data_IF_830905374804
#
_entry.id   IF_830905374804
#
_cell.length_a   1.000
_cell.length_b   1.000
_cell.length_c   1.000
_cell.angle_alpha   90.00
_cell.angle_beta   90.00
_cell.angle_gamma   90.00
#
_symmetry.space_group_name_H-M   'P 1'
#
loop_
_entity.id
_entity.type
_entity.pdbx_description
1 polymer ?
#
# COMPACT_ATOMS: atom_id res chain seq x y z
N UNK A 1 -56.83 60.83 18.46
CA UNK A 1 -57.60 61.62 16.76
C UNK A 1 -57.29 61.37 15.88
N UNK A 2 -57.62 60.69 14.97
CA UNK A 2 -57.30 60.18 13.70
C UNK A 2 -57.08 59.07 12.66
N UNK A 3 -57.68 58.56 12.38
CA UNK A 3 -57.32 57.27 11.39
C UNK A 3 -57.07 57.93 9.90
N UNK A 4 -55.98 57.15 9.40
CA UNK A 4 -56.10 56.75 8.05
C UNK A 4 -55.31 56.89 6.59
N UNK A 5 -55.39 56.08 5.71
CA UNK A 5 -54.56 56.39 4.45
C UNK A 5 -53.37 55.99 4.10
N UNK A 6 -52.65 54.89 3.79
CA UNK A 6 -53.04 54.13 2.26
C UNK A 6 -52.56 54.43 1.03
N UNK A 7 -51.96 53.32 1.06
CA UNK A 7 -50.86 53.54 -0.35
C UNK A 7 -49.94 52.38 -0.89
N UNK A 8 -49.79 51.94 -1.62
CA UNK A 8 -49.25 50.40 -2.25
C UNK A 8 -48.10 50.33 -2.31
N UNK A 9 -47.27 49.13 -2.54
CA UNK A 9 -46.08 48.46 -3.47
C UNK A 9 -44.95 49.06 -3.11
N UNK A 10 -43.82 48.70 -2.44
CA UNK A 10 -42.24 48.47 -2.52
C UNK A 10 -42.64 46.57 -2.51
N UNK A 11 -42.22 46.33 -3.70
CA UNK A 11 -41.52 45.08 -3.59
C UNK A 11 -40.18 44.77 -3.72
N UNK A 12 -39.73 44.34 -1.91
CA UNK A 12 -38.37 44.03 -1.60
C UNK A 12 -37.92 43.10 -1.80
N UNK A 13 -36.51 43.20 -2.99
CA UNK A 13 -36.41 41.70 -3.45
C UNK A 13 -35.92 40.88 -2.65
N UNK A 14 -36.85 39.68 -2.72
CA UNK A 14 -36.89 38.55 -1.94
C UNK A 14 -35.29 37.63 -2.65
N UNK A 15 -34.55 38.10 -1.46
CA UNK A 15 -32.89 37.74 -1.37
C UNK A 15 -33.12 35.90 -2.09
N UNK A 16 -32.67 35.68 -3.08
CA UNK A 16 -32.44 33.94 -3.08
C UNK A 16 -30.84 33.67 -3.26
N UNK A 17 -30.25 32.66 -2.65
CA UNK A 17 -29.31 32.10 -2.83
C UNK A 17 -28.60 30.85 -2.82
N UNK A 18 -28.40 30.45 -4.16
CA UNK A 18 -27.69 29.08 -4.59
C UNK A 18 -26.65 28.67 -3.38
N UNK A 19 -26.88 27.33 -3.43
CA UNK A 19 -25.51 26.58 -2.72
C UNK A 19 -25.35 25.11 -3.40
N UNK A 20 -24.79 25.38 -4.11
CA UNK A 20 -24.22 24.16 -4.92
C UNK A 20 -26.36 23.22 -6.25
N UNK A 21 -26.65 22.65 -6.32
CA UNK A 21 -27.43 21.99 -7.01
C UNK A 21 -29.00 22.71 -6.02
N UNK A 22 -28.89 23.30 -5.12
CA UNK A 22 -29.80 23.78 -4.03
C UNK A 22 -29.89 25.86 -3.84
N UNK A 23 -31.57 25.89 -3.81
CA UNK A 23 -32.05 27.20 -3.81
C UNK A 23 -32.19 27.51 -2.75
N UNK A 24 -32.10 28.81 -1.92
CA UNK A 24 -32.46 28.76 -0.63
C UNK A 24 -33.32 30.37 -1.07
N UNK A 25 -34.35 30.65 -0.25
CA UNK A 25 -35.16 31.92 0.31
C UNK A 25 -35.76 32.28 1.51
N UNK A 26 -35.57 33.37 1.78
CA UNK A 26 -36.02 33.88 3.27
C UNK A 26 -35.36 33.12 4.01
N UNK A 27 -36.27 33.21 5.09
CA UNK A 27 -35.75 32.36 6.47
C UNK A 27 -35.01 31.01 6.80
N UNK A 28 -34.73 30.80 4.62
CA UNK A 28 -33.91 29.21 4.77
C UNK A 28 -32.25 29.65 4.36
N UNK A 29 -31.90 30.97 4.51
CA UNK A 29 -30.61 32.12 4.28
C UNK A 29 -30.09 32.02 5.84
N UNK A 30 -29.02 31.43 5.36
CA UNK A 30 -28.00 31.10 6.91
C UNK A 30 -27.74 32.72 7.09
N UNK A 31 -27.79 33.11 7.79
CA UNK A 31 -27.31 34.77 8.57
C UNK A 31 -25.59 34.62 8.84
N UNK A 32 -24.90 33.57 8.61
CA UNK A 32 -23.37 33.52 8.48
C UNK A 32 -23.04 32.29 7.34
N UNK A 33 -21.28 32.44 6.76
CA UNK A 33 -21.24 32.00 5.55
C UNK A 33 -20.91 30.69 6.34
N UNK A 34 -20.42 29.35 5.44
CA UNK A 34 -20.13 28.69 6.00
C UNK A 34 -18.36 28.92 6.50
N UNK A 35 -17.46 29.57 5.86
CA UNK A 35 -16.53 30.13 6.44
C UNK A 35 -16.79 30.60 7.52
N UNK A 36 -17.90 31.21 7.80
CA UNK A 36 -17.54 32.14 9.14
C UNK A 36 -18.15 30.92 10.13
N UNK A 37 -18.55 30.30 10.04
CA UNK A 37 -18.86 28.84 11.18
C UNK A 37 -17.74 28.18 11.02
N UNK A 38 -16.93 27.62 10.36
CA UNK A 38 -15.72 27.29 10.12
C UNK A 38 -14.53 27.51 11.20
N UNK A 39 -14.53 29.06 11.18
CA UNK A 39 -13.07 29.43 11.64
C UNK A 39 -13.42 30.72 12.97
N UNK A 40 -15.20 30.56 13.30
CA UNK A 40 -15.53 31.40 14.32
C UNK A 40 -15.39 30.44 15.10
N UNK A 41 -15.72 29.20 14.77
CA UNK A 41 -15.79 28.09 15.98
C UNK A 41 -14.64 27.67 16.68
N UNK A 42 -14.58 28.07 17.96
CA UNK A 42 -13.52 28.11 19.13
C UNK A 42 -13.80 26.54 19.59
N UNK A 43 -14.76 25.65 19.18
CA UNK A 43 -15.55 24.90 20.16
C UNK A 43 -14.80 23.54 19.94
N UNK A 44 -13.55 23.44 21.10
CA UNK A 44 -12.79 22.12 21.08
C UNK A 44 -14.34 21.09 21.29
N UNK A 45 -14.47 20.78 19.94
CA UNK A 45 -15.35 19.01 20.37
C UNK A 45 -14.52 17.82 20.43
N UNK A 46 -15.30 16.85 20.82
CA UNK A 46 -14.65 15.69 20.87
C UNK A 46 -15.32 15.03 19.76
N UNK A 47 -14.96 15.28 18.72
CA UNK A 47 -15.20 14.68 17.16
C UNK A 47 -14.28 13.88 16.44
N UNK A 48 -12.96 14.15 16.73
CA UNK A 48 -11.90 13.76 16.28
C UNK A 48 -11.64 12.67 16.69
N UNK A 49 -12.46 11.75 17.94
CA UNK A 49 -12.55 10.78 18.01
C UNK A 49 -13.64 9.74 17.69
N UNK A 50 -14.96 10.08 16.33
CA UNK A 50 -15.38 9.85 16.25
C UNK A 50 -15.18 9.34 14.84
N UNK A 51 -15.83 8.12 14.33
CA UNK A 51 -15.37 7.04 13.32
C UNK A 51 -15.09 7.69 11.93
N UNK A 52 -16.19 8.90 11.75
CA UNK A 52 -16.11 9.17 10.75
C UNK A 52 -14.72 10.38 10.51
N UNK A 53 -14.12 10.76 11.75
CA UNK A 53 -12.98 11.35 11.28
C UNK A 53 -11.67 10.29 11.46
N UNK A 54 -12.05 9.48 12.14
CA UNK A 54 -10.94 8.18 11.88
C UNK A 54 -10.58 7.78 9.89
N UNK A 55 -12.21 7.54 9.62
CA UNK A 55 -12.12 6.92 8.23
C UNK A 55 -11.33 8.43 6.99
N UNK A 56 -11.76 9.53 7.55
CA UNK A 56 -10.44 10.50 7.06
C UNK A 56 -9.34 10.55 7.12
N UNK A 57 -8.95 10.29 8.56
CA UNK A 57 -7.73 10.24 8.75
C UNK A 57 -6.99 8.66 7.96
N UNK A 58 -8.03 8.03 8.09
CA UNK A 58 -7.27 6.53 7.20
C UNK A 58 -6.86 6.54 6.01
N UNK A 59 -8.31 7.59 5.44
CA UNK A 59 -7.75 7.82 3.96
C UNK A 59 -6.59 8.40 3.63
N UNK A 60 -6.67 9.70 4.49
CA UNK A 60 -4.73 10.17 4.04
C UNK A 60 -3.92 9.57 4.08
N UNK A 61 -3.58 8.40 5.38
CA UNK A 61 -2.55 7.63 5.19
C UNK A 61 -2.61 6.95 4.19
N UNK A 62 -3.29 6.38 3.76
CA UNK A 62 -3.70 5.79 2.09
C UNK A 62 -3.32 6.24 1.08
N UNK A 63 -3.43 8.09 1.37
CA UNK A 63 -3.08 9.34 0.22
C UNK A 63 -1.60 9.52 0.31
N UNK A 64 -1.32 9.82 1.45
CA UNK A 64 -0.02 9.54 1.70
C UNK A 64 1.03 8.53 1.41
N UNK A 65 0.98 7.31 1.96
CA UNK A 65 1.53 6.56 1.40
C UNK A 65 1.26 6.11 0.07
N UNK A 66 0.11 6.52 -0.96
CA UNK A 66 0.58 6.40 -2.06
C UNK A 66 1.27 7.45 -3.31
N UNK A 67 1.09 8.46 -2.50
CA UNK A 67 1.99 9.65 -3.32
C UNK A 67 3.17 9.47 -2.99
N UNK A 68 3.85 9.50 -2.02
CA UNK A 68 5.31 9.42 -1.32
C UNK A 68 5.97 7.94 -2.35
N UNK A 69 5.73 6.99 -2.77
CA UNK A 69 5.78 5.47 -2.71
C UNK A 69 5.50 5.66 -4.34
N UNK A 70 5.14 6.36 -5.10
CA UNK A 70 4.19 6.43 -6.40
C UNK A 70 5.19 5.98 -6.94
N UNK A 71 7.09 6.99 -6.73
CA UNK A 71 7.99 6.70 -7.76
C UNK A 71 8.98 5.86 -7.17
N UNK A 72 9.07 4.97 -6.34
CA UNK A 72 9.77 3.96 -5.79
C UNK A 72 10.11 3.02 -6.93
N UNK A 73 11.35 2.32 -7.37
CA UNK A 73 11.73 1.60 -8.30
C UNK A 73 11.54 0.16 -7.71
N UNK A 74 11.64 -0.44 -8.31
CA UNK A 74 11.35 -1.83 -8.10
C UNK A 74 12.08 -2.29 -6.46
N UNK A 75 11.46 -3.32 -5.53
CA UNK A 75 11.74 -3.22 -4.05
C UNK A 75 11.03 -4.46 -3.30
N UNK A 76 12.08 -4.34 -2.47
CA UNK A 76 11.62 -6.47 -1.51
C UNK A 76 11.56 -5.17 -0.32
N UNK A 77 10.33 -6.26 0.39
CA UNK A 77 9.97 -5.98 1.73
C UNK A 77 10.91 -7.15 2.46
N UNK A 78 11.30 -6.53 3.49
CA UNK A 78 12.19 -7.39 4.64
C UNK A 78 11.68 -7.05 5.90
N UNK A 79 11.47 -8.36 6.47
CA UNK A 79 10.83 -8.75 7.89
C UNK A 79 11.68 -9.44 8.87
N UNK A 80 11.67 -8.88 10.35
CA UNK A 80 12.23 -9.89 11.20
C UNK A 80 12.47 -8.83 12.49
N UNK A 81 12.88 -9.62 13.18
CA UNK A 81 13.06 -9.43 14.68
C UNK A 81 13.50 -7.67 15.15
N UNK A 82 12.75 -6.87 15.80
CA UNK A 82 12.90 -6.04 16.08
C UNK A 82 13.91 -5.70 17.87
N UNK A 83 14.18 -6.99 17.95
CA UNK A 83 14.68 -7.39 19.70
C UNK A 83 16.15 -8.36 19.29
N UNK A 84 16.65 -8.33 17.96
CA UNK A 84 17.82 -8.49 17.36
C UNK A 84 19.03 -7.61 18.08
N UNK A 85 20.28 -8.40 18.81
CA UNK A 85 20.88 -7.47 18.90
C UNK A 85 22.21 -7.73 17.24
N UNK A 86 22.52 -6.62 17.39
CA UNK A 86 23.80 -6.02 15.87
C UNK A 86 24.29 -6.75 15.75
N UNK A 87 24.85 -7.52 16.51
CA UNK A 87 25.91 -9.00 16.70
C UNK A 87 25.73 -10.27 16.25
N UNK A 88 24.01 -10.38 16.07
CA UNK A 88 23.40 -11.81 16.17
C UNK A 88 23.45 -12.46 14.76
N UNK A 89 23.23 -13.67 14.38
CA UNK A 89 23.79 -13.98 13.54
C UNK A 89 22.69 -13.56 12.19
N UNK A 90 21.79 -13.05 12.45
CA UNK A 90 20.18 -13.09 11.76
C UNK A 90 20.70 -11.28 11.31
N UNK A 91 20.78 -10.01 12.09
CA UNK A 91 21.17 -9.17 11.66
C UNK A 91 22.45 -9.05 10.86
N UNK A 92 23.51 -9.87 11.31
CA UNK A 92 24.49 -9.84 9.95
C UNK A 92 23.83 -10.95 8.63
N UNK A 93 22.90 -11.33 8.72
CA UNK A 93 22.27 -12.19 7.36
C UNK A 93 21.43 -11.08 6.77
N UNK A 94 20.82 -9.88 7.24
CA UNK A 94 20.18 -9.09 7.10
C UNK A 94 20.74 -8.09 6.76
N UNK A 95 21.86 -7.38 7.04
CA UNK A 95 22.73 -6.39 6.46
C UNK A 95 23.74 -7.06 5.09
N UNK A 96 23.92 -8.64 5.07
CA UNK A 96 24.45 -8.51 3.72
C UNK A 96 23.51 -8.63 2.57
N UNK A 97 21.90 -9.41 3.00
CA UNK A 97 20.75 -9.60 1.78
C UNK A 97 20.65 -7.96 1.76
N UNK A 98 20.54 -7.25 2.59
CA UNK A 98 19.97 -5.79 1.99
C UNK A 98 20.64 -5.05 1.00
N UNK A 99 22.34 -5.67 1.31
CA UNK A 99 23.51 -4.77 0.44
C UNK A 99 23.35 -5.85 -1.05
N UNK A 100 22.98 -6.64 -1.06
CA UNK A 100 22.82 -7.88 -2.10
C UNK A 100 21.80 -7.35 -2.99
N UNK A 101 20.61 -6.85 -2.41
CA UNK A 101 18.82 -6.21 -2.96
C UNK A 101 19.41 -5.22 -3.60
N UNK A 102 19.80 -4.19 -2.48
CA UNK A 102 20.43 -2.87 -3.50
C UNK A 102 21.48 -3.11 -4.52
N UNK A 103 22.17 -4.05 -4.91
CA UNK A 103 23.55 -4.24 -5.88
C UNK A 103 22.25 -4.78 -7.10
N UNK A 104 21.46 -5.64 -6.99
CA UNK A 104 20.90 -6.41 -7.64
C UNK A 104 19.51 -5.47 -8.12
N UNK A 105 19.56 -4.15 -7.65
CA UNK A 105 18.80 -3.06 -8.03
C UNK A 105 17.40 -2.79 -7.47
N UNK A 106 16.85 -3.17 -6.60
CA UNK A 106 16.01 -2.95 -5.19
C UNK A 106 16.13 -2.21 -4.43
N UNK A 107 15.51 -1.28 -4.18
CA UNK A 107 14.99 -0.82 -2.89
C UNK A 107 15.00 -1.81 -2.32
N UNK A 108 14.89 -1.39 -0.75
CA UNK A 108 14.91 -2.13 0.45
C UNK A 108 13.77 -1.53 1.44
N UNK A 109 12.24 -2.11 1.60
CA UNK A 109 11.23 -1.93 2.25
C UNK A 109 11.11 -2.48 3.84
N UNK A 110 11.37 -1.85 4.87
CA UNK A 110 11.55 -2.14 6.15
C UNK A 110 10.37 -1.51 7.22
N UNK A 111 10.04 -1.92 7.81
CA UNK A 111 9.43 -1.24 9.62
C UNK A 111 10.10 -0.21 10.16
N UNK A 112 11.30 0.28 9.54
CA UNK A 112 12.04 0.84 9.92
C UNK A 112 12.45 1.06 11.36
N UNK A 113 12.18 0.08 12.34
CA UNK A 113 12.57 0.17 13.50
C UNK A 113 14.10 -0.24 13.83
N UNK A 114 14.11 -0.62 14.88
CA UNK A 114 15.49 -1.59 15.33
C UNK A 114 16.05 -2.92 14.98
N UNK A 115 17.08 -3.66 15.47
CA UNK A 115 17.33 -5.15 15.08
C UNK A 115 17.58 -5.24 13.57
N UNK A 116 16.99 -6.34 13.14
CA UNK A 116 16.65 -7.20 12.03
C UNK A 116 16.50 -5.99 10.88
N UNK A 117 15.36 -5.03 10.77
CA UNK A 117 15.16 -4.22 10.05
C UNK A 117 15.74 -3.15 9.99
N UNK A 118 16.46 -2.78 10.86
CA UNK A 118 17.92 -1.81 11.06
C UNK A 118 18.93 -2.28 10.07
N UNK A 119 19.25 -3.44 10.44
CA UNK A 119 20.34 -4.58 9.79
C UNK A 119 20.28 -4.16 8.16
N UNK A 120 18.88 -4.28 8.07
CA UNK A 120 18.95 -4.49 6.57
C UNK A 120 18.79 -3.00 5.63
N UNK A 121 17.95 -1.91 6.51
CA UNK A 121 17.85 -0.78 6.15
C UNK A 121 19.86 0.02 6.05
N UNK A 122 20.49 -0.59 6.97
CA UNK A 122 22.01 -0.47 6.56
C UNK A 122 22.69 -1.02 5.65
N UNK A 123 22.58 -2.60 5.42
CA UNK A 123 22.93 -3.19 4.09
C UNK A 123 22.94 -2.61 2.53
N UNK A 124 21.50 -1.95 2.32
CA UNK A 124 20.78 -1.08 1.39
C UNK A 124 21.84 0.24 1.35
N UNK A 125 21.96 1.31 2.02
CA UNK A 125 22.24 2.48 2.21
C UNK A 125 24.12 2.39 2.22
N UNK A 126 24.36 1.32 2.70
CA UNK A 126 26.18 1.32 2.74
C UNK A 126 26.30 0.96 1.08
N UNK A 127 25.21 -0.25 0.29
CA UNK A 127 25.90 -0.27 -1.25
C UNK A 127 25.31 1.14 -1.74
N UNK A 128 24.33 2.09 -1.59
CA UNK A 128 24.00 2.67 -2.24
C UNK A 128 22.69 2.60 -2.86
N UNK A 129 21.44 1.60 -2.12
CA UNK A 129 20.11 1.69 -2.39
C UNK A 129 19.93 2.51 -1.93
N UNK A 130 18.67 2.43 -2.43
CA UNK A 130 17.22 3.44 -1.48
C UNK A 130 16.72 2.44 -0.62
N UNK A 131 16.77 2.82 1.08
CA UNK A 131 16.21 2.42 2.31
C UNK A 131 14.70 3.15 2.59
N UNK A 132 13.94 2.30 2.58
CA UNK A 132 12.73 3.14 3.11
C UNK A 132 12.22 1.87 4.29
N UNK A 133 11.74 3.03 5.05
CA UNK A 133 11.12 3.08 6.64
C UNK A 133 9.67 2.93 6.78
N UNK A 134 9.12 1.98 6.70
CA UNK A 134 7.64 2.18 7.17
C UNK A 134 7.13 2.36 8.36
N UNK A 135 7.44 3.19 9.09
CA UNK A 135 6.70 3.29 10.96
C UNK A 135 5.88 2.80 11.04
N UNK A 136 5.10 2.53 12.44
CA UNK A 136 4.32 2.88 13.29
C UNK A 136 4.24 3.17 14.61
N UNK A 137 2.94 4.18 14.96
CA UNK A 137 2.99 4.54 15.81
C UNK A 137 2.87 3.71 17.09
N UNK A 138 3.91 3.28 17.91
CA UNK A 138 3.81 2.99 19.38
C UNK A 138 4.12 3.23 20.58
N UNK A 139 3.30 2.78 21.73
CA UNK A 139 3.91 3.40 22.99
C UNK A 139 5.80 2.82 23.67
N UNK A 140 5.82 2.23 23.59
CA UNK A 140 7.13 1.73 23.95
C UNK A 140 8.50 1.57 22.57
N UNK A 141 7.97 1.51 21.47
CA UNK A 141 9.35 1.12 20.23
C UNK A 141 9.04 2.89 19.46
N UNK A 142 10.07 3.55 19.58
CA UNK A 142 10.03 5.27 19.02
C UNK A 142 10.84 5.42 18.27
N UNK A 143 11.19 5.88 17.50
CA UNK A 143 11.70 6.16 15.65
C UNK A 143 11.86 5.04 14.84
N UNK A 144 12.54 6.00 13.55
CA UNK A 144 12.81 5.22 12.63
C UNK A 144 14.10 5.25 12.99
N UNK A 145 15.07 4.01 12.13
CA UNK A 145 16.79 3.97 12.58
C UNK A 145 17.26 5.02 11.74
N UNK A 146 18.86 5.32 11.80
CA UNK A 146 19.56 6.34 11.20
C UNK A 146 19.62 5.75 9.46
N UNK A 147 19.54 4.97 9.07
CA UNK A 147 19.67 4.30 7.96
C UNK A 147 18.25 4.53 6.89
N UNK A 148 17.66 4.78 7.26
CA UNK A 148 16.20 4.81 6.33
C UNK A 148 16.19 6.25 5.73
N UNK A 149 16.51 6.51 4.29
CA UNK A 149 16.25 7.44 3.44
C UNK A 149 14.86 7.93 3.29
N UNK A 150 14.15 7.11 3.02
CA UNK A 150 12.66 7.56 2.44
C UNK A 150 11.66 6.75 4.25
N UNK A 151 10.92 8.13 4.68
CA UNK A 151 10.04 7.54 5.89
C UNK A 151 8.86 7.81 5.86
N UNK A 152 7.41 7.12 6.06
CA UNK A 152 5.93 7.12 6.49
C UNK A 152 5.77 6.58 7.54
N UNK A 153 5.67 7.69 8.68
CA UNK A 153 5.01 6.88 10.26
C UNK A 153 3.41 7.07 10.09
N UNK A 154 3.20 5.04 9.95
CA UNK A 154 1.49 5.00 9.84
C UNK A 154 0.98 5.38 11.60
N UNK A 155 -0.52 5.60 11.51
CA UNK A 155 -0.92 5.18 13.25
C UNK A 155 -1.59 3.99 12.67
N UNK A 156 -2.15 3.63 11.30
CA UNK A 156 -3.18 2.17 11.61
C UNK A 156 -2.40 1.08 10.70
N UNK A 157 -1.59 -0.09 11.02
CA UNK A 157 -1.38 -1.24 11.05
C UNK A 157 -1.79 -1.69 9.66
N UNK A 158 -3.31 -1.55 9.15
CA UNK A 158 -3.49 -1.94 7.75
C UNK A 158 -3.48 -1.17 6.53
N UNK A 159 -2.97 -0.02 7.00
CA UNK A 159 -2.69 1.08 6.34
C UNK A 159 -1.08 0.69 5.63
N UNK A 160 -0.36 0.63 6.69
CA UNK A 160 1.25 0.30 6.67
C UNK A 160 1.44 -0.77 5.88
N UNK A 161 0.41 -1.92 6.36
CA UNK A 161 0.29 -3.51 5.72
C UNK A 161 0.34 -3.31 4.48
N UNK A 162 -0.74 -2.40 3.64
CA UNK A 162 -1.16 -2.76 2.82
C UNK A 162 -0.05 -1.79 1.84
N UNK A 163 0.88 -1.19 2.05
CA UNK A 163 2.46 -0.22 1.18
C UNK A 163 3.44 -1.25 0.88
N UNK A 164 3.67 -2.24 2.36
CA UNK A 164 4.46 -3.27 2.63
C UNK A 164 4.14 -4.06 1.21
N UNK A 165 3.03 -4.81 0.71
CA UNK A 165 2.54 -5.66 -0.02
C UNK A 165 2.67 -5.05 -1.83
N UNK A 166 1.96 -3.69 -1.50
CA UNK A 166 1.30 -2.81 -2.83
C UNK A 166 2.98 -2.13 -3.12
N UNK A 167 3.98 -2.09 -3.01
CA UNK A 167 5.11 -1.76 -3.51
C UNK A 167 6.12 -2.56 -2.97
N UNK A 168 6.13 -3.87 -3.07
CA UNK A 168 6.65 -4.64 -3.27
C UNK A 168 6.89 -5.68 -3.74
N UNK A 169 8.11 -6.17 -4.96
CA UNK A 169 7.77 -7.55 -5.49
C UNK A 169 8.03 -8.95 -4.84
N UNK A 170 8.36 -8.68 -3.89
CA UNK A 170 9.07 -9.78 -2.71
C UNK A 170 8.82 -9.70 -1.54
N UNK A 171 9.03 -11.12 -0.67
CA UNK A 171 9.13 -10.58 0.88
C UNK A 171 10.29 -11.65 1.11
N UNK A 172 11.18 -10.77 2.29
CA UNK A 172 12.29 -11.69 2.58
C UNK A 172 11.68 -11.84 4.31
N UNK A 173 11.90 -12.82 4.98
CA UNK A 173 11.60 -12.70 6.11
C UNK A 173 12.48 -13.67 6.77
N UNK A 174 13.37 -12.89 7.53
CA UNK A 174 14.18 -13.33 8.68
C UNK A 174 13.48 -13.55 10.13
N UNK A 175 14.38 -14.21 10.61
CA UNK A 175 13.75 -14.99 12.04
C UNK A 175 13.45 -13.48 13.01
N UNK A 176 11.79 -13.62 13.70
CA UNK A 176 11.23 -12.82 14.14
C UNK A 176 10.23 -13.10 15.15
N UNK A 177 9.71 -12.30 15.47
CA UNK A 177 8.46 -12.27 16.44
C UNK A 177 7.05 -12.44 15.80
N UNK A 178 6.08 -12.09 16.46
CA UNK A 178 4.40 -11.97 15.89
C UNK A 178 4.31 -11.05 14.99
N UNK A 179 5.04 -9.63 14.99
CA UNK A 179 5.35 -9.08 13.52
C UNK A 179 5.63 -9.60 12.36
N UNK A 180 6.62 -10.17 12.92
CA UNK A 180 6.97 -11.09 11.87
C UNK A 180 6.00 -12.01 11.09
N UNK A 181 5.65 -12.73 12.10
CA UNK A 181 4.79 -13.80 11.78
C UNK A 181 3.16 -13.67 10.97
N UNK A 182 2.83 -12.51 11.50
CA UNK A 182 1.77 -11.57 10.75
C UNK A 182 1.97 -11.35 8.98
N UNK A 183 2.83 -10.70 9.12
CA UNK A 183 3.34 -9.96 7.55
C UNK A 183 3.71 -11.43 7.00
N UNK A 184 4.31 -12.63 7.25
CA UNK A 184 4.23 -13.65 6.64
C UNK A 184 3.57 -14.53 6.42
N UNK A 185 2.03 -14.44 7.21
CA UNK A 185 0.92 -15.58 6.68
C UNK A 185 -0.28 -14.31 6.11
N UNK A 186 0.13 -12.69 6.33
CA UNK A 186 -1.03 -12.26 5.71
C UNK A 186 -0.72 -12.25 3.80
N UNK A 187 0.71 -12.20 3.57
CA UNK A 187 1.43 -12.34 2.23
C UNK A 187 1.58 -13.76 2.00
N UNK A 188 1.31 -15.14 2.16
CA UNK A 188 1.29 -15.79 1.90
C UNK A 188 -0.39 -16.32 1.43
N UNK A 189 -1.55 -15.78 2.43
CA UNK A 189 -2.66 -15.51 2.24
C UNK A 189 -3.04 -14.94 1.23
N UNK A 190 -2.33 -13.82 1.53
CA UNK A 190 -2.38 -13.00 -0.48
C UNK A 190 -2.15 -13.66 -1.79
N UNK A 191 -1.23 -14.50 -1.74
CA UNK A 191 -0.54 -15.25 -2.74
C UNK A 191 -1.65 -16.57 -3.14
N UNK A 192 -2.21 -17.37 -1.85
CA UNK A 192 -2.66 -18.23 -1.81
C UNK A 192 -4.11 -18.17 -2.64
N UNK A 193 -4.37 -16.66 -2.10
CA UNK A 193 -6.20 -16.00 -2.98
C UNK A 193 -6.12 -15.80 -3.85
N UNK A 194 -5.04 -15.53 -4.53
CA UNK A 194 -4.93 -15.03 -6.17
C UNK A 194 -4.90 -13.49 -6.03
N UNK A 195 -4.74 -12.79 -5.10
CA UNK A 195 -4.96 -11.13 -4.66
C UNK A 195 -3.43 -10.48 -5.01
N UNK A 196 -2.62 -11.62 -5.08
CA UNK A 196 -1.42 -11.19 -5.68
C UNK A 196 -0.66 -12.23 -5.69
N UNK A 197 -0.49 -12.44 -7.36
CA UNK A 197 -0.95 -13.48 -8.34
C UNK A 197 0.90 -14.58 -8.18
N UNK A 198 1.48 -13.72 -8.32
CA UNK A 198 3.10 -14.32 -7.87
C UNK A 198 3.68 -13.30 -7.23
N UNK A 199 4.36 -13.64 -5.91
CA UNK A 199 4.79 -12.99 -4.77
C UNK A 199 5.15 -13.48 -3.73
N UNK A 200 6.93 -13.61 -4.65
CA UNK A 200 7.91 -14.41 -3.79
C UNK A 200 8.59 -14.42 -2.02
N UNK A 201 7.86 -15.21 -1.57
CA UNK A 201 8.28 -15.39 -0.35
C UNK A 201 9.34 -16.02 0.63
N UNK A 202 10.68 -15.34 0.64
CA UNK A 202 11.50 -15.82 1.17
C UNK A 202 11.94 -16.05 2.74
N UNK A 203 12.19 -17.15 3.39
CA UNK A 203 12.25 -17.55 4.43
C UNK A 203 14.04 -17.58 4.53
N UNK A 204 14.32 -16.60 5.60
CA UNK A 204 15.97 -16.78 5.69
C UNK A 204 16.47 -17.47 7.12
N UNK A 205 17.37 -18.03 7.69
CA UNK A 205 17.37 -18.61 8.93
C UNK A 205 16.99 -20.49 8.87
N UNK A 206 17.36 -21.10 8.23
CA UNK A 206 16.45 -22.71 7.66
C UNK A 206 16.46 -23.40 9.33
N UNK A 207 17.07 -22.62 9.84
CA UNK A 207 17.00 -23.98 11.40
C UNK A 207 16.29 -22.90 12.03
N UNK A 208 15.75 -21.59 12.61
CA UNK A 208 14.21 -21.15 12.70
C UNK A 208 12.98 -21.76 12.50
N UNK A 209 13.19 -21.67 10.91
CA UNK A 209 11.99 -21.52 10.07
C UNK A 209 11.68 -23.20 10.28
N UNK A 210 12.44 -24.48 10.87
CA UNK A 210 12.33 -25.56 10.36
C UNK A 210 10.97 -26.07 10.65
N UNK A 211 10.47 -25.97 12.42
CA UNK A 211 9.48 -26.03 13.31
C UNK A 211 8.75 -25.82 12.96
N UNK A 212 8.34 -24.59 12.29
CA UNK A 212 7.16 -24.13 11.73
C UNK A 212 6.35 -24.90 10.21
N UNK A 213 7.72 -24.90 9.40
CA UNK A 213 6.86 -25.52 8.60
C UNK A 213 7.06 -26.97 8.17
N UNK A 214 7.52 -27.97 9.71
CA UNK A 214 7.49 -29.14 9.28
C UNK A 214 6.01 -29.43 10.08
N UNK A 215 5.24 -28.29 10.85
CA UNK A 215 3.72 -28.17 11.78
C UNK A 215 3.13 -28.12 10.15
N UNK A 216 3.13 -26.66 9.46
CA UNK A 216 2.63 -26.32 8.01
C UNK A 216 2.50 -27.84 7.12
N UNK A 217 3.30 -28.42 6.94
CA UNK A 217 2.99 -29.77 6.54
C UNK A 217 2.57 -30.76 6.65
N UNK A 218 2.44 -31.20 8.13
CA UNK A 218 2.61 -32.30 8.95
C UNK A 218 1.65 -32.34 9.58
N UNK A 219 0.69 -31.26 10.11
CA UNK A 219 -0.55 -30.76 10.66
C UNK A 219 -1.78 -29.83 9.64
N UNK A 220 -1.37 -29.08 9.12
CA UNK A 220 -2.17 -27.86 8.54
C UNK A 220 -2.85 -28.27 7.09
N UNK A 221 -1.18 -28.85 6.46
CA UNK A 221 -1.86 -29.17 4.90
C UNK A 221 -2.34 -30.90 5.15
N UNK A 222 -1.86 -31.92 5.91
CA UNK A 222 -2.06 -33.11 6.15
C UNK A 222 -3.66 -33.13 6.28
N UNK A 223 -4.01 -32.67 6.91
CA UNK A 223 -5.46 -32.55 7.53
C UNK A 223 -6.74 -31.04 6.59
N UNK A 224 -5.70 -31.10 5.06
CA UNK A 224 -6.19 -30.34 4.27
C UNK A 224 -6.67 -28.83 4.55
N UNK A 225 -6.26 -28.39 5.47
CA UNK A 225 -6.18 -26.83 5.98
C UNK A 225 -5.77 -25.94 4.53
N UNK A 226 -4.47 -26.08 4.00
CA UNK A 226 -3.87 -25.64 2.98
C UNK A 226 -3.74 -26.79 1.43
N UNK A 227 -3.64 -25.75 0.86
CA UNK A 227 -3.34 -26.65 -0.83
C UNK A 227 -2.06 -27.81 -0.51
N UNK A 228 -1.85 -28.46 -1.29
CA UNK A 228 -0.79 -29.07 -1.61
C UNK A 228 0.89 -28.67 -1.74
N UNK A 229 -0.14 -27.63 -2.93
CA UNK A 229 1.17 -26.40 -3.72
C UNK A 229 1.32 -24.71 -2.58
N UNK A 230 0.30 -24.95 -2.14
CA UNK A 230 0.88 -23.68 -0.88
C UNK A 230 2.13 -23.65 -0.34
N UNK A 231 2.71 -24.72 0.12
CA UNK A 231 4.22 -24.56 0.66
C UNK A 231 5.30 -24.58 -0.27
N UNK A 232 5.05 -24.33 -1.96
CA UNK A 232 5.59 -24.82 -2.55
C UNK A 232 6.43 -23.18 -3.02
N UNK A 233 5.12 -21.86 -2.49
CA UNK A 233 4.98 -20.55 -2.50
C UNK A 233 6.39 -20.12 -1.35
N UNK A 234 6.89 -20.90 -0.75
CA UNK A 234 8.00 -20.78 0.35
C UNK A 234 9.25 -21.05 -0.03
N UNK A 235 10.26 -20.13 -0.93
CA UNK A 235 12.02 -20.52 -0.41
C UNK A 235 11.88 -20.71 0.97
N UNK A 236 13.10 -21.70 0.84
CA UNK A 236 13.56 -21.47 2.40
C UNK A 236 15.41 -21.71 2.19
N UNK A 237 16.39 -20.93 2.72
CA UNK A 237 17.24 -20.26 2.40
C UNK A 237 18.90 -19.52 3.43
N UNK A 238 19.63 -20.19 3.62
CA UNK A 238 20.36 -18.95 4.14
C UNK A 238 21.23 -18.20 3.38
N UNK A 239 21.45 -18.74 1.95
CA UNK A 239 22.47 -18.13 1.34
C UNK A 239 21.51 -16.99 0.45
N UNK A 240 22.31 -15.75 1.00
CA UNK A 240 21.67 -14.83 0.13
C UNK A 240 21.80 -14.25 -1.33
N UNK A 241 22.58 -15.05 -1.73
CA UNK A 241 22.54 -15.31 -3.47
C UNK A 241 21.32 -15.87 -3.88
N UNK A 242 20.91 -16.82 -3.40
CA UNK A 242 20.21 -17.82 -3.51
C UNK A 242 18.76 -17.15 -3.23
N UNK A 243 18.84 -16.23 -2.21
CA UNK A 243 17.50 -15.72 -2.07
C UNK A 243 16.91 -14.59 -3.33
N UNK A 244 18.32 -13.49 -3.18
CA UNK A 244 18.17 -12.45 -4.32
C UNK A 244 17.80 -13.00 -6.04
N UNK A 245 18.50 -14.20 -6.40
CA UNK A 245 18.44 -15.00 -7.42
C UNK A 245 16.87 -15.91 -7.50
N UNK A 246 16.16 -16.11 -6.41
CA UNK A 246 15.07 -16.83 -6.69
C UNK A 246 13.95 -15.45 -7.16
N UNK A 247 14.27 -14.49 -6.40
CA UNK A 247 13.29 -12.94 -6.57
C UNK A 247 13.51 -12.28 -7.59
N UNK A 248 14.40 -12.77 -8.40
CA UNK A 248 15.07 -11.66 -9.90
C UNK A 248 14.17 -12.80 -10.91
N UNK A 249 14.38 -14.34 -10.85
CA UNK A 249 14.18 -15.07 -11.36
C UNK A 249 12.30 -14.66 -11.44
N UNK A 250 11.74 -15.06 -10.45
CA UNK A 250 10.53 -14.60 -10.03
C UNK A 250 10.12 -13.52 -10.62
N UNK A 251 10.44 -12.05 -10.97
CA UNK A 251 10.20 -10.97 -11.47
C UNK A 251 10.13 -11.15 -12.69
N UNK A 252 11.45 -11.56 -13.40
CA UNK A 252 11.41 -12.12 -14.59
C UNK A 252 10.55 -12.74 -15.53
N UNK A 253 9.86 -13.56 -14.85
CA UNK A 253 8.57 -14.78 -15.36
C UNK A 253 7.73 -13.93 -15.13
N UNK A 254 7.13 -12.66 -14.07
CA UNK A 254 6.11 -12.37 -14.25
C UNK A 254 6.19 -10.90 -15.21
N UNK A 255 6.98 -10.17 -15.33
CA UNK A 255 7.31 -9.39 -16.79
C UNK A 255 6.94 -9.84 -17.98
N UNK A 256 7.26 -11.12 -17.83
CA UNK A 256 7.52 -11.45 -19.40
C UNK A 256 5.99 -11.96 -19.24
N UNK A 257 4.87 -12.84 -18.53
CA UNK A 257 3.51 -12.71 -18.65
C UNK A 257 2.82 -11.26 -18.55
N UNK A 258 3.23 -10.11 -17.65
CA UNK A 258 2.62 -9.26 -18.12
C UNK A 258 2.61 -8.30 -19.45
N UNK A 259 3.84 -8.55 -20.13
CA UNK A 259 4.03 -7.66 -21.59
C UNK A 259 3.27 -9.22 -22.80
N UNK A 260 3.01 -10.15 -22.52
CA UNK A 260 1.91 -11.28 -23.36
C UNK A 260 0.78 -10.67 -23.40
N UNK A 261 0.29 -10.51 -22.06
CA UNK A 261 -1.26 -10.22 -21.99
C UNK A 261 -1.64 -8.88 -22.34
N UNK A 262 -0.32 -7.78 -22.12
CA UNK A 262 -0.46 -6.14 -22.69
C UNK A 262 -0.31 -6.64 -24.21
N UNK A 263 0.46 -7.21 -24.38
CA UNK A 263 0.25 -7.66 -26.50
C UNK A 263 -0.51 -8.25 -26.81
N UNK A 264 -1.27 -9.50 -26.01
CA UNK A 264 -2.79 -10.10 -26.31
C UNK A 264 -3.70 -8.76 -26.64
N UNK A 265 -3.71 -7.82 -25.48
CA UNK A 265 -4.98 -6.67 -25.33
C UNK A 265 -4.92 -5.46 -25.99
N UNK A 266 -3.75 -5.21 -26.66
CA UNK A 266 -3.59 -4.15 -27.62
C UNK A 266 -3.70 -4.96 -28.58
N UNK A 267 -3.29 -6.52 -29.27
CA UNK A 267 -3.79 -6.67 -30.41
C UNK A 267 -5.42 -7.00 -30.72
N UNK A 268 -6.04 -7.56 -29.57
CA UNK A 268 -7.33 -7.08 -29.45
C UNK A 268 -8.30 -6.56 -29.64
N UNK A 269 -7.45 -5.16 -29.01
CA UNK A 269 -8.15 -3.48 -29.49
C UNK A 269 -7.90 -3.31 -30.95
N UNK A 270 -6.83 -3.37 -31.51
CA UNK A 270 -6.65 -3.20 -32.88
C UNK A 270 -7.36 -4.24 -33.75
N UNK A 271 -7.79 -5.13 -33.32
CA UNK A 271 -8.68 -6.52 -34.27
C UNK A 271 -9.96 -5.65 -34.29
N UNK A 272 -10.44 -5.35 -33.01
CA UNK A 272 -12.05 -4.64 -32.63
C UNK A 272 -12.49 -3.46 -33.76
N UNK A 273 -11.08 -2.34 -33.88
CA UNK A 273 -11.36 -1.36 -34.63
C UNK A 273 -10.95 -1.72 -36.15
N UNK A 274 -10.03 -2.84 -36.35
CA UNK A 274 -10.39 -2.92 -37.77
C UNK A 274 -11.86 -3.40 -38.25
N UNK A 275 -12.19 -4.42 -37.64
CA UNK A 275 -13.70 -4.74 -38.14
C UNK A 275 -14.93 -4.05 -37.93
N UNK A 276 -14.57 -2.58 -36.89
CA UNK A 276 -15.46 -1.62 -36.77
C UNK A 276 -15.50 -0.95 -38.15
N UNK A 277 -13.96 -1.24 -38.74
CA UNK A 277 -13.94 0.14 -39.90
C UNK A 277 -14.14 -0.66 -41.26
N UNK A 278 -14.28 -2.24 -41.53
CA UNK A 278 -14.30 -3.06 -42.34
C UNK A 278 -15.82 -3.26 -42.45
N UNK A 279 -16.43 -2.75 -40.86
CA UNK A 279 -18.59 -2.85 -41.09
C UNK A 279 -19.10 -1.05 -41.20
N UNK A 280 -18.32 -0.60 -41.89
CA UNK A 280 -19.02 0.93 -42.09
C UNK A 280 -19.25 0.83 -43.46
N UNK A 281 -20.38 1.02 -43.55
CA UNK A 281 -21.24 1.27 -45.01
C UNK A 281 -20.34 2.02 -45.70
N UNK A 282 -20.03 1.65 -46.58
CA UNK A 282 -19.60 2.54 -48.15
C UNK A 282 -20.73 3.83 -48.17
N UNK A 283 -20.59 4.85 -48.09
CA UNK A 283 -21.22 6.00 -47.71
C UNK A 283 -22.24 6.09 -49.28
N UNK A 284 -23.31 6.88 -49.45
CA UNK A 284 -24.14 6.42 -50.35
C UNK A 284 -23.83 6.84 -51.49
N UNK A 285 -23.36 5.96 -53.03
CA UNK A 285 -22.76 6.83 -54.03
C UNK A 285 -23.91 7.81 -54.30
N UNK A 286 -22.79 9.05 -54.81
CA UNK A 286 -23.55 10.05 -54.86
C UNK A 286 -23.79 9.69 -57.16
N UNK A 287 -25.56 9.08 -57.32
CA UNK A 287 -25.62 9.33 -58.33
C UNK A 287 -25.74 10.78 -58.98
N UNK A 288 -25.28 11.37 -59.86
CA UNK A 288 -25.60 12.27 -60.34
C UNK A 288 -25.45 12.06 -62.01
#
# INVERSE_FOLDING_TARGET
MSQSNGGPAGRGLSGERHRGAVTLRNRAIPTSTADQRLLDSRGRGDWKTKDAWRALRILSEFVEGFDTLADLPAAVSVFGSARSKPESPECRLAEELGGALARAGYAVITGGGPGVMEAANRGAGQAGGLSVGLGIELPFEQGLNDWVDLAIDFRYFFARKTMFVKYAQAFVVLPGGFGTMDELFEALTLVQTGKVTRFPVVLMGVDYWRGLLDWLRDSMAAEGKIGPTDLDLICLTDDVNEAVRHIVEAEAVLSAEQEAVREEAVARVAADQRAAAEAAPEGPAEQG
#
